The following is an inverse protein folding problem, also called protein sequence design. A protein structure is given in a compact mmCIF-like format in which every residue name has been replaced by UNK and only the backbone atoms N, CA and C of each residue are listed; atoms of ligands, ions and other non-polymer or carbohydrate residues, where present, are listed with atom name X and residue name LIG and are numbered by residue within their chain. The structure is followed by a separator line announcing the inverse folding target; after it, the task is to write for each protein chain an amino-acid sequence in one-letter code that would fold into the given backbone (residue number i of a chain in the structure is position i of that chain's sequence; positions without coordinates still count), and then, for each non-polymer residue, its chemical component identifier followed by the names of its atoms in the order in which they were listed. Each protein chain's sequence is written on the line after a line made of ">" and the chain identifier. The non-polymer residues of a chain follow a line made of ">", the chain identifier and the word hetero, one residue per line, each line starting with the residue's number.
data_IF_073087868672
#
_entry.id   IF_073087868672
#
_cell.length_a   1.000
_cell.length_b   1.000
_cell.length_c   1.000
_cell.angle_alpha   90.00
_cell.angle_beta   90.00
_cell.angle_gamma   90.00
#
_symmetry.space_group_name_H-M   'P 1'
#
loop_
_entity.id
_entity.type
_entity.pdbx_description
1 polymer ?
#
# COMPACT_ATOMS: atom_id res chain seq x y z
N UNK A 1 38.46 -2.86 -16.18
CA UNK A 1 38.06 -4.74 -15.30
C UNK A 1 37.55 -4.28 -13.48
N UNK A 2 36.48 -4.01 -13.42
CA UNK A 2 35.48 -4.02 -11.83
C UNK A 2 35.95 -4.95 -11.51
N UNK A 3 36.28 -4.68 -10.27
CA UNK A 3 37.05 -5.38 -8.97
C UNK A 3 35.39 -5.57 -8.16
N UNK A 4 36.06 -6.26 -7.04
CA UNK A 4 34.89 -7.05 -6.21
C UNK A 4 34.34 -5.35 -5.11
N UNK A 5 35.22 -4.94 -4.97
CA UNK A 5 34.89 -3.13 -4.51
C UNK A 5 33.92 -2.57 -5.82
N UNK A 6 34.26 -2.46 -6.80
CA UNK A 6 33.19 -1.76 -7.52
C UNK A 6 32.00 -2.43 -7.83
N UNK A 7 32.00 -3.72 -7.44
CA UNK A 7 30.48 -4.68 -7.98
C UNK A 7 29.62 -4.44 -6.46
N UNK A 8 30.32 -4.82 -5.40
CA UNK A 8 30.16 -4.20 -4.23
C UNK A 8 29.46 -2.95 -4.09
N UNK A 9 30.21 -2.02 -4.25
CA UNK A 9 29.20 -0.23 -4.28
C UNK A 9 28.18 -0.40 -5.37
N UNK A 10 28.38 -0.43 -6.45
CA UNK A 10 26.76 -0.15 -7.17
C UNK A 10 25.88 -1.37 -7.19
N UNK A 11 26.19 -2.66 -5.99
CA UNK A 11 24.90 -2.96 -5.42
C UNK A 11 24.11 -2.28 -4.24
N UNK A 12 25.06 -2.08 -3.71
CA UNK A 12 24.49 -0.96 -2.05
C UNK A 12 23.96 0.75 -3.19
N UNK A 13 24.47 1.14 -4.12
CA UNK A 13 23.51 2.06 -4.66
C UNK A 13 22.87 1.48 -5.30
N UNK A 14 22.29 1.02 -6.21
CA UNK A 14 20.97 -0.25 -6.38
C UNK A 14 20.40 -0.15 -5.46
N UNK A 15 20.41 -1.16 -3.98
CA UNK A 15 19.88 -0.66 -3.26
C UNK A 15 19.22 0.41 -2.73
N UNK A 16 19.73 1.21 -2.21
CA UNK A 16 19.51 2.79 -1.72
C UNK A 16 18.37 3.24 -2.82
N UNK A 17 18.92 3.07 -3.94
CA UNK A 17 18.04 3.87 -4.82
C UNK A 17 16.50 3.40 -4.87
N UNK A 18 16.67 2.23 -4.81
CA UNK A 18 15.37 1.25 -4.91
C UNK A 18 14.71 1.10 -3.62
N UNK A 19 15.46 1.50 -2.20
CA UNK A 19 14.82 1.76 -1.24
C UNK A 19 14.12 2.75 -1.17
N UNK A 20 14.94 4.04 -1.67
CA UNK A 20 13.99 5.74 -1.81
C UNK A 20 13.10 5.45 -2.77
N UNK A 21 13.05 5.04 -3.80
CA UNK A 21 11.98 4.85 -4.63
C UNK A 21 10.70 4.06 -4.08
N UNK A 22 11.04 2.80 -3.73
CA UNK A 22 10.03 2.57 -2.68
C UNK A 22 9.15 3.17 -1.66
N UNK A 23 9.50 3.92 -0.70
CA UNK A 23 9.23 4.96 -0.14
C UNK A 23 8.19 6.39 -0.63
N UNK A 24 8.85 6.84 -1.51
CA UNK A 24 8.25 8.20 -2.26
C UNK A 24 6.79 7.68 -3.13
N UNK A 25 6.73 6.00 -3.43
CA UNK A 25 5.58 5.22 -3.65
C UNK A 25 4.60 4.73 -2.75
N UNK A 26 4.80 5.50 -1.68
CA UNK A 26 3.63 5.04 -0.40
C UNK A 26 2.35 5.94 -0.79
N UNK A 27 1.34 4.85 -1.64
CA UNK A 27 0.31 5.84 -1.77
C UNK A 27 -0.43 5.96 -0.15
N UNK A 28 -1.06 7.46 -0.17
CA UNK A 28 -1.30 8.05 1.15
C UNK A 28 -2.98 7.39 0.96
N UNK A 29 -3.44 6.60 1.73
CA UNK A 29 -4.97 6.28 1.93
C UNK A 29 -5.60 7.42 2.15
N UNK A 30 -6.87 8.25 1.92
CA UNK A 30 -7.64 9.02 2.07
C UNK A 30 -9.04 8.49 2.93
N UNK A 31 -9.14 9.56 3.78
CA UNK A 31 -10.41 9.08 4.78
C UNK A 31 -11.57 9.09 3.68
N UNK A 32 -12.75 8.01 3.60
CA UNK A 32 -13.90 8.09 2.73
C UNK A 32 -15.21 7.71 3.52
N UNK A 33 -14.87 7.96 5.09
CA UNK A 33 -15.97 7.52 5.82
C UNK A 33 -16.48 6.14 6.12
N UNK A 34 -15.26 5.47 5.87
CA UNK A 34 -15.95 4.20 5.94
C UNK A 34 -14.43 3.26 5.66
N UNK A 35 -14.94 1.95 6.68
CA UNK A 35 -12.87 1.08 6.61
C UNK A 35 -12.89 1.07 5.51
N UNK A 36 -11.10 1.22 4.95
CA UNK A 36 -10.63 0.62 4.01
C UNK A 36 -10.74 -0.87 4.11
N UNK A 37 -11.07 -1.56 4.78
CA UNK A 37 -10.83 -3.17 5.14
C UNK A 37 -12.31 -3.60 4.95
N UNK A 38 -13.20 -3.35 5.88
CA UNK A 38 -14.22 -4.29 5.91
C UNK A 38 -15.41 -3.33 5.62
N UNK A 39 -14.87 -2.07 4.45
CA UNK A 39 -16.64 -1.20 4.70
C UNK A 39 -17.60 -0.94 6.02
N UNK A 40 -16.90 -0.55 7.07
CA UNK A 40 -18.17 0.57 8.37
C UNK A 40 -17.75 1.17 7.74
N UNK A 41 -19.00 2.00 7.93
CA UNK A 41 -19.32 3.99 7.66
C UNK A 41 -19.30 4.45 8.96
N UNK A 42 -18.75 3.89 10.07
CA UNK A 42 -19.37 4.42 11.30
C UNK A 42 -18.04 5.02 11.87
N UNK A 43 -16.74 5.36 10.80
CA UNK A 43 -15.37 5.89 11.21
C UNK A 43 -15.17 7.44 10.94
N UNK A 44 -16.22 7.88 10.30
CA UNK A 44 -15.63 9.37 10.40
C UNK A 44 -14.77 10.16 9.57
N UNK A 45 -13.53 10.62 10.15
CA UNK A 45 -12.23 10.56 9.61
C UNK A 45 -11.56 9.60 9.30
N UNK A 46 -12.12 8.15 9.81
CA UNK A 46 -11.06 7.79 10.12
C UNK A 46 -10.43 6.81 8.73
N UNK A 47 -9.55 6.19 9.15
CA UNK A 47 -8.83 4.75 7.68
C UNK A 47 -9.38 3.43 8.22
N UNK A 48 -9.50 3.11 9.30
CA UNK A 48 -10.01 1.87 9.51
C UNK A 48 -10.53 1.65 10.98
N UNK A 49 -11.56 1.02 11.53
CA UNK A 49 -12.67 1.12 12.75
C UNK A 49 -11.89 0.09 13.60
N UNK A 50 -10.67 0.11 13.70
CA UNK A 50 -10.11 -0.91 14.67
C UNK A 50 -8.82 -0.86 14.37
N UNK A 51 -7.81 -1.43 14.53
CA UNK A 51 -6.07 -1.59 14.87
C UNK A 51 -6.00 -3.01 13.74
N UNK A 52 -7.05 -3.85 13.94
CA UNK A 52 -6.95 -5.21 13.72
C UNK A 52 -7.05 -5.15 11.85
N UNK A 53 -8.03 -3.72 11.52
CA UNK A 53 -8.65 -3.77 10.43
C UNK A 53 -7.27 -3.21 9.74
N UNK A 54 -6.72 -2.43 10.32
CA UNK A 54 -5.56 -1.58 9.89
C UNK A 54 -4.21 -2.44 9.73
N UNK A 55 -4.19 -3.20 10.35
CA UNK A 55 -3.10 -4.83 10.18
C UNK A 55 -3.54 -5.55 9.00
N UNK A 56 -5.11 -5.70 8.86
CA UNK A 56 -4.96 -6.77 7.72
C UNK A 56 -5.29 -6.38 6.98
N UNK A 57 -5.49 -4.80 6.36
CA UNK A 57 -4.99 -4.11 5.10
C UNK A 57 -3.69 -4.07 4.93
N UNK A 58 -2.92 -3.55 6.19
CA UNK A 58 -1.50 -3.58 5.43
C UNK A 58 -0.94 -4.54 5.21
N UNK A 59 -0.92 -5.88 5.67
CA UNK A 59 -0.77 -7.53 5.04
C UNK A 59 -0.89 -7.74 3.73
N UNK A 60 -2.25 -7.47 3.65
CA UNK A 60 -3.09 -7.35 2.40
C UNK A 60 -2.41 -6.78 1.27
N UNK A 61 -2.31 -5.60 0.97
CA UNK A 61 -1.47 -4.47 0.62
C UNK A 61 -0.16 -4.78 0.41
N UNK A 62 1.03 -4.71 1.40
CA UNK A 62 1.93 -5.33 1.19
C UNK A 62 2.11 -7.05 0.31
N UNK A 63 1.40 -8.50 0.84
CA UNK A 63 1.15 -9.12 0.07
C UNK A 63 0.90 -8.85 -1.65
N UNK A 64 0.28 -7.67 -2.13
CA UNK A 64 -0.24 -7.81 -3.45
C UNK A 64 1.20 -6.74 -3.83
N UNK A 65 1.74 -6.18 -3.13
CA UNK A 65 2.62 -5.42 -3.96
C UNK A 65 3.52 -6.42 -4.09
N UNK A 66 4.12 -7.24 -3.06
CA UNK A 66 4.69 -8.54 -3.41
C UNK A 66 4.28 -9.68 -4.62
N UNK A 67 3.38 -9.61 -4.75
CA UNK A 67 2.64 -10.35 -6.29
C UNK A 67 2.61 -9.81 -7.37
N UNK A 68 2.98 -8.08 -7.16
CA UNK A 68 2.85 -7.26 -8.08
C UNK A 68 1.27 -7.43 -8.89
N UNK A 69 0.06 -7.12 -7.64
CA UNK A 69 -0.88 -6.83 -8.10
C UNK A 69 -1.08 -5.46 -7.92
N UNK A 70 -1.82 -4.70 -8.59
CA UNK A 70 -2.30 -3.17 -8.47
C UNK A 70 -2.65 -3.09 -6.78
N UNK A 71 -2.46 -1.87 -5.81
CA UNK A 71 -3.29 -1.65 -4.71
C UNK A 71 -4.56 -1.74 -5.00
N UNK A 72 -5.37 -1.94 -3.94
CA UNK A 72 -6.66 -1.80 -3.62
C UNK A 72 -7.06 -0.68 -4.37
N UNK A 73 -7.85 -0.10 -5.20
CA UNK A 73 -7.93 1.13 -5.48
C UNK A 73 -9.76 0.81 -4.88
N UNK A 74 -9.91 1.71 -4.29
CA UNK A 74 -11.65 2.20 -4.19
C UNK A 74 -12.36 2.63 -5.08
N UNK A 75 -12.70 1.58 -6.07
CA UNK A 75 -13.30 2.16 -7.26
C UNK A 75 -14.97 2.09 -6.62
N UNK A 76 -14.94 3.97 -6.87
CA UNK A 76 -16.46 4.41 -6.62
C UNK A 76 -17.23 3.71 -7.12
N UNK A 77 -17.24 2.84 -8.34
CA UNK A 77 -18.16 1.75 -8.56
C UNK A 77 -19.26 0.86 -7.91
N UNK A 78 -18.31 0.56 -6.08
CA UNK A 78 -18.56 -0.13 -5.77
C UNK A 78 -19.80 0.68 -4.69
N UNK A 79 -20.37 1.62 -4.60
CA UNK A 79 -21.14 2.22 -4.08
C UNK A 79 -22.47 2.72 -4.85
N UNK A 80 -22.43 2.28 -6.07
CA UNK A 80 -23.49 1.75 -7.47
C UNK A 80 -24.08 0.75 -6.78
N UNK A 81 -23.67 -0.70 -6.61
CA UNK A 81 -24.20 -1.67 -6.16
C UNK A 81 -25.45 -1.89 -5.21
N UNK A 82 -25.77 -1.01 -4.30
CA UNK A 82 -26.76 -0.66 -3.61
C UNK A 82 -27.75 -0.46 -4.06
N UNK A 83 -28.22 -0.42 -5.10
CA UNK A 83 -29.87 0.08 -5.73
C UNK A 83 -30.31 -1.02 -6.59
N UNK A 84 -30.77 -1.78 -5.86
CA UNK A 84 -32.14 -2.42 -6.98
C UNK A 84 -32.71 -3.38 -6.40
#
# INVERSE_FOLDING_TARGET
>A
MADVADLAFDSEQRYLAQALAAQTRQRVLQPMGSCHHCGNDAIGQGLFCDPDCAADWEYQDALRRRLGLPARGWTADAAAATQH
#
